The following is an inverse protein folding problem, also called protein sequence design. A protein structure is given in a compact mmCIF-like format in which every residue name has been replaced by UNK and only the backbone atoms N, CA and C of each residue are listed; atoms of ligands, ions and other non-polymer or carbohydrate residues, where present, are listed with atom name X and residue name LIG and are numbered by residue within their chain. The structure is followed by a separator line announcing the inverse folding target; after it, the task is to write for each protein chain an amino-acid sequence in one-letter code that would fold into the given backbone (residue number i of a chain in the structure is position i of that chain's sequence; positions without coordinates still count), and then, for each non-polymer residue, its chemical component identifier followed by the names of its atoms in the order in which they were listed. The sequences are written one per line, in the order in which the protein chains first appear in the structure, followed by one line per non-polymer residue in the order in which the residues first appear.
data_IF_731670495904
#
_entry.id   IF_731670495904
#
_cell.length_a   1.000
_cell.length_b   1.000
_cell.length_c   1.000
_cell.angle_alpha   90.00
_cell.angle_beta   90.00
_cell.angle_gamma   90.00
#
_symmetry.space_group_name_H-M   'P 1'
#
loop_
_entity.id
_entity.type
_entity.pdbx_description
1 polymer ?
#
# COMPACT_ATOMS: atom_id res chain seq x y z
N UNK A 1 -39.26 -1.09 -15.58
CA UNK A 1 -37.84 -1.04 -16.18
C UNK A 1 -37.50 -0.08 -15.01
N UNK A 2 -36.40 0.18 -13.97
CA UNK A 2 -36.15 1.55 -13.65
C UNK A 2 -34.19 1.27 -12.98
N UNK A 3 -33.28 2.14 -13.62
CA UNK A 3 -32.44 1.75 -13.61
C UNK A 3 -31.14 2.09 -12.31
N UNK A 4 -30.31 1.07 -12.14
CA UNK A 4 -29.04 1.75 -11.64
C UNK A 4 -28.99 2.06 -10.03
N UNK A 5 -29.12 0.68 -9.07
CA UNK A 5 -28.63 0.99 -8.11
C UNK A 5 -27.19 1.03 -7.85
N UNK A 6 -26.54 1.79 -7.56
CA UNK A 6 -25.38 2.64 -7.17
C UNK A 6 -24.61 1.99 -6.46
N UNK A 7 -23.68 1.46 -6.80
CA UNK A 7 -23.06 0.43 -5.23
C UNK A 7 -21.80 1.45 -5.12
N UNK A 8 -22.49 1.09 -3.42
CA UNK A 8 -21.45 1.90 -2.17
C UNK A 8 -20.27 1.86 -2.68
N UNK A 9 -19.43 2.77 -3.24
CA UNK A 9 -18.07 3.18 -2.69
C UNK A 9 -17.98 3.13 -1.47
N UNK A 10 -17.24 1.32 -0.89
CA UNK A 10 -16.67 1.46 0.65
C UNK A 10 -15.49 2.45 0.66
N UNK A 11 -16.04 3.89 1.25
CA UNK A 11 -14.68 4.44 1.83
C UNK A 11 -13.97 3.50 3.01
N UNK A 12 -13.12 2.88 3.32
CA UNK A 12 -12.69 2.38 4.32
C UNK A 12 -11.72 3.50 4.75
N UNK A 13 -11.95 3.84 5.90
CA UNK A 13 -11.40 4.64 7.21
C UNK A 13 -10.41 3.58 7.13
N UNK A 14 -9.20 4.69 6.98
CA UNK A 14 -8.06 3.90 7.51
C UNK A 14 -7.55 4.66 8.49
N UNK A 15 -7.34 4.33 9.63
CA UNK A 15 -7.41 5.19 10.91
C UNK A 15 -5.72 5.79 10.59
N UNK A 16 -5.48 7.08 11.24
CA UNK A 16 -4.32 7.57 11.19
C UNK A 16 -3.19 7.16 11.57
N UNK A 17 -1.62 6.34 10.97
CA UNK A 17 -1.19 5.52 11.48
C UNK A 17 -0.22 6.29 12.50
N UNK A 18 -0.18 6.30 13.46
CA UNK A 18 0.78 6.98 14.82
C UNK A 18 2.18 6.64 14.67
N UNK A 19 3.04 7.11 15.13
CA UNK A 19 4.58 6.73 14.83
C UNK A 19 4.49 5.20 15.70
N UNK A 20 4.07 5.19 16.70
CA UNK A 20 4.20 3.72 17.54
C UNK A 20 3.81 2.78 16.83
N UNK A 21 2.64 3.16 15.85
CA UNK A 21 2.16 1.73 14.90
C UNK A 21 2.79 1.23 13.41
N UNK A 22 3.44 2.73 13.53
CA UNK A 22 4.72 2.72 12.37
C UNK A 22 5.83 1.54 12.40
N UNK A 23 6.54 1.33 13.78
CA UNK A 23 7.33 0.61 14.43
C UNK A 23 7.03 -0.70 14.51
N UNK A 24 5.24 -0.65 15.30
CA UNK A 24 4.92 -2.18 14.77
C UNK A 24 4.61 -2.77 13.72
N UNK A 25 4.14 -2.20 13.19
CA UNK A 25 4.02 -2.47 11.19
C UNK A 25 5.05 -3.05 10.46
N UNK A 26 6.06 -2.21 11.19
CA UNK A 26 7.83 -2.56 10.76
C UNK A 26 8.20 -4.13 10.96
N UNK A 27 7.79 -4.38 12.31
CA UNK A 27 8.62 -5.70 12.59
C UNK A 27 7.94 -7.36 11.88
N UNK A 28 6.97 -6.93 10.70
CA UNK A 28 6.58 -7.92 9.61
C UNK A 28 7.57 -7.95 8.65
N UNK A 29 6.92 -9.01 7.80
CA UNK A 29 8.25 -9.54 6.80
C UNK A 29 8.87 -9.14 5.59
N UNK A 30 9.95 -8.78 5.74
CA UNK A 30 11.00 -8.53 4.53
C UNK A 30 10.42 -8.58 3.50
N UNK A 31 9.51 -9.47 3.07
CA UNK A 31 9.13 -9.21 1.42
C UNK A 31 7.65 -9.68 1.06
N UNK A 32 7.05 -8.60 0.45
CA UNK A 32 6.05 -8.45 0.44
C UNK A 32 5.13 -8.61 -0.82
N UNK A 33 4.17 -8.82 -0.90
CA UNK A 33 3.82 -10.10 -1.66
C UNK A 33 2.25 -8.84 -2.12
N UNK A 34 1.81 -8.56 -3.40
CA UNK A 34 0.59 -8.61 -2.92
C UNK A 34 0.27 -6.72 -2.69
N UNK A 35 -0.37 -5.84 -3.44
CA UNK A 35 -0.79 -4.79 -2.98
C UNK A 35 -1.19 -4.58 -1.90
N UNK A 36 -2.58 -5.38 -0.86
CA UNK A 36 -2.63 -5.77 -0.22
C UNK A 36 -1.91 -5.62 1.29
N UNK A 37 -0.68 -6.39 0.58
CA UNK A 37 0.36 -6.35 2.03
C UNK A 37 1.16 -5.42 1.63
N UNK A 38 1.46 -5.36 1.03
CA UNK A 38 2.02 -3.63 0.79
C UNK A 38 1.57 -2.66 1.25
N UNK A 39 -0.02 -2.21 0.99
CA UNK A 39 -0.94 -1.47 1.56
C UNK A 39 -1.08 -1.07 3.22
N UNK A 40 -1.36 -2.03 3.45
CA UNK A 40 -1.08 -2.83 5.27
C UNK A 40 0.06 -1.97 5.78
N UNK A 41 1.37 -2.61 4.53
CA UNK A 41 2.84 -2.77 5.42
C UNK A 41 3.15 -0.71 5.69
N UNK A 42 3.01 0.25 4.74
CA UNK A 42 2.61 1.55 4.50
C UNK A 42 1.56 2.46 5.24
N UNK A 43 0.36 1.58 5.69
CA UNK A 43 -0.77 2.08 6.02
C UNK A 43 -1.60 2.75 5.75
N UNK A 44 -1.54 2.53 3.84
CA UNK A 44 -2.43 3.22 2.96
C UNK A 44 -3.68 2.34 2.59
N UNK A 45 -4.59 3.04 1.82
CA UNK A 45 -5.52 1.97 0.59
C UNK A 45 -4.80 1.52 -0.34
N UNK A 46 -5.33 -0.04 -0.73
CA UNK A 46 -4.78 -0.50 -2.09
C UNK A 46 -5.18 -0.26 -2.99
N UNK A 47 -5.92 1.21 -3.27
CA UNK A 47 -6.27 1.72 -4.36
C UNK A 47 -4.69 3.01 -4.28
N UNK A 48 -4.55 3.48 -3.10
CA UNK A 48 -3.26 4.18 -3.15
C UNK A 48 -1.85 3.70 -3.45
N UNK A 49 -1.81 2.42 -2.96
CA UNK A 49 -0.57 1.84 -3.00
C UNK A 49 -0.60 1.33 -4.76
N UNK A 50 -1.73 0.52 -4.75
CA UNK A 50 -1.89 0.78 -6.89
C UNK A 50 -1.56 1.98 -7.18
N UNK A 51 -1.51 3.23 -6.72
CA UNK A 51 -1.18 4.20 -7.30
C UNK A 51 0.02 4.92 -7.88
N UNK A 52 0.20 4.81 -6.50
CA UNK A 52 2.59 4.67 -5.94
C UNK A 52 3.30 3.60 -6.66
N UNK A 53 2.79 2.40 -7.14
CA UNK A 53 3.25 1.45 -8.08
C UNK A 53 2.84 1.87 -9.72
N UNK A 54 2.88 2.82 -9.76
CA UNK A 54 3.02 3.55 -11.14
C UNK A 54 4.13 4.67 -11.42
N UNK A 55 4.79 5.13 -10.09
CA UNK A 55 5.54 5.70 -9.85
C UNK A 55 6.78 5.48 -9.91
N UNK A 56 8.01 5.89 -10.82
CA UNK A 56 9.14 5.12 -11.39
C UNK A 56 9.80 5.32 -9.90
N UNK A 57 9.65 6.55 -8.82
CA UNK A 57 10.21 6.71 -8.06
C UNK A 57 10.45 6.06 -6.53
N UNK A 58 8.95 4.92 -6.68
CA UNK A 58 8.27 4.24 -5.58
C UNK A 58 8.84 2.99 -5.72
N UNK A 59 9.50 2.11 -4.85
CA UNK A 59 10.14 0.58 -4.59
C UNK A 59 9.22 -0.32 -4.55
N UNK A 60 7.95 0.26 -5.81
CA UNK A 60 7.11 -1.20 -5.72
C UNK A 60 7.45 -2.02 -7.18
N UNK A 61 7.56 -3.30 -7.18
CA UNK A 61 8.14 -3.55 -8.37
C UNK A 61 7.01 -4.58 -9.09
N UNK A 62 7.14 -5.13 -10.31
CA UNK A 62 6.43 -5.99 -10.82
C UNK A 62 7.53 -6.83 -11.89
N UNK A 63 7.78 -8.32 -11.03
CA UNK A 63 8.49 -8.87 -11.42
C UNK A 63 8.11 -10.03 -12.82
N UNK A 64 6.89 -10.35 -12.36
CA UNK A 64 6.22 -11.11 -13.09
C UNK A 64 5.58 -10.58 -14.49
N UNK A 65 5.25 -9.14 -13.97
CA UNK A 65 4.22 -8.49 -14.90
C UNK A 65 2.65 -8.81 -14.08
N UNK A 66 2.48 -9.17 -13.30
CA UNK A 66 1.15 -9.39 -12.58
C UNK A 66 0.81 -9.04 -11.38
N UNK A 67 2.31 -9.88 -10.10
CA UNK A 67 2.24 -9.48 -9.08
C UNK A 67 2.82 -8.37 -8.30
N UNK A 68 2.57 -7.43 -7.66
CA UNK A 68 3.28 -6.48 -6.97
C UNK A 68 3.95 -6.95 -5.71
N UNK A 69 5.47 -6.23 -5.81
CA UNK A 69 6.61 -6.72 -4.84
C UNK A 69 7.34 -5.87 -4.86
N UNK A 70 7.56 -5.79 -3.12
CA UNK A 70 8.11 -5.21 -2.57
C UNK A 70 9.36 -5.08 -1.27
N UNK A 71 10.61 -5.03 -1.18
CA UNK A 71 10.85 -4.63 -0.20
C UNK A 71 10.33 -4.14 1.44
N UNK A 72 10.30 -4.29 2.35
CA UNK A 72 10.33 -3.45 3.67
C UNK A 72 10.59 -2.42 3.69
N UNK A 73 12.31 -2.73 3.96
CA UNK A 73 13.34 -2.02 4.16
C UNK A 73 13.16 -1.12 3.10
N UNK A 74 13.24 -1.22 2.11
CA UNK A 74 13.27 -0.69 0.38
C UNK A 74 12.11 0.88 0.78
N UNK A 75 10.86 0.33 0.94
CA UNK A 75 9.52 1.10 1.42
C UNK A 75 9.60 1.91 2.13
N UNK A 76 10.53 1.20 3.45
CA UNK A 76 10.82 2.35 4.83
C UNK A 76 11.47 3.37 4.48
N UNK A 77 12.50 3.12 4.00
CA UNK A 77 13.82 4.07 3.50
C UNK A 77 13.26 5.41 2.51
N UNK A 78 12.18 4.88 1.53
CA UNK A 78 11.37 5.75 0.64
C UNK A 78 10.06 6.57 1.93
N UNK A 79 9.75 6.04 2.33
CA UNK A 79 8.98 6.70 3.15
C UNK A 79 9.67 7.86 4.27
N UNK A 80 10.63 7.35 4.42
CA UNK A 80 11.49 8.40 5.61
C UNK A 80 12.29 9.51 4.61
N UNK A 81 12.20 9.68 3.07
CA UNK A 81 12.54 10.45 2.45
C UNK A 81 11.44 11.36 2.01
N UNK A 82 10.05 11.32 2.48
CA UNK A 82 8.50 12.39 1.89
C UNK A 82 8.33 12.62 3.44
N UNK A 83 9.27 12.74 4.40
CA UNK A 83 8.87 14.12 5.37
C UNK A 83 9.08 15.35 5.17
#
# INVERSE_FOLDING_TARGET
MSRHDTKLRSVRENPPLDRWRFDAITTGPEKLWGLSTIASAIGVSVDKARRLAHLDHVPIYRPDGESYFALRSELNAWLRTKR
#
